data_IF_382794599627
#
_entry.id   IF_382794599627
#
_cell.length_a   1.000
_cell.length_b   1.000
_cell.length_c   1.000
_cell.angle_alpha   90.00
_cell.angle_beta   90.00
_cell.angle_gamma   90.00
#
_symmetry.space_group_name_H-M   'P 1'
#
loop_
_entity.id
_entity.type
_entity.pdbx_description
1 polymer ?
#
# COMPACT_ATOMS: atom_id res chain seq x y z
N UNK A 1 46.37 -10.73 -50.66
CA UNK A 1 45.38 -10.82 -49.80
C UNK A 1 45.59 -11.48 -48.02
N UNK A 2 46.74 -11.39 -47.68
CA UNK A 2 46.77 -11.78 -46.19
C UNK A 2 46.88 -10.36 -45.05
N UNK A 3 47.42 -9.10 -45.73
CA UNK A 3 47.77 -7.69 -45.51
C UNK A 3 45.96 -7.35 -45.61
N UNK A 4 45.51 -7.52 -46.81
CA UNK A 4 44.05 -6.86 -46.88
C UNK A 4 42.84 -7.37 -45.73
N UNK A 5 43.55 -8.99 -45.28
CA UNK A 5 42.68 -9.39 -43.99
C UNK A 5 43.17 -8.76 -42.56
N UNK A 6 44.14 -8.43 -42.78
CA UNK A 6 44.92 -7.73 -40.96
C UNK A 6 44.29 -6.56 -41.13
N UNK A 7 44.15 -6.00 -42.00
CA UNK A 7 43.62 -4.52 -42.02
C UNK A 7 42.35 -4.71 -41.62
N UNK A 8 41.44 -5.35 -42.22
CA UNK A 8 39.97 -5.92 -42.00
C UNK A 8 39.93 -5.85 -40.46
N UNK A 9 40.34 -6.90 -40.10
CA UNK A 9 40.16 -6.82 -38.66
C UNK A 9 40.72 -5.90 -37.61
N UNK A 10 41.88 -4.93 -37.85
CA UNK A 10 42.27 -3.89 -36.65
C UNK A 10 41.34 -3.01 -37.39
N UNK A 11 40.60 -2.35 -38.10
CA UNK A 11 39.52 -1.74 -38.46
C UNK A 11 37.87 -2.14 -37.42
N UNK A 12 37.91 -3.59 -37.76
CA UNK A 12 36.78 -4.32 -36.79
C UNK A 12 36.98 -4.16 -35.36
N UNK A 13 38.37 -4.91 -35.09
CA UNK A 13 38.50 -4.18 -33.61
C UNK A 13 38.49 -2.82 -33.22
N UNK A 14 39.20 -1.94 -33.88
CA UNK A 14 39.17 -0.61 -33.31
C UNK A 14 37.79 0.19 -33.03
N UNK A 15 36.91 -0.36 -33.69
CA UNK A 15 35.02 -0.08 -34.24
C UNK A 15 34.83 -0.62 -32.60
N UNK A 16 35.11 -2.05 -32.61
CA UNK A 16 35.05 -2.57 -31.17
C UNK A 16 35.17 -2.51 -29.76
N UNK A 17 36.33 -1.49 -30.20
CA UNK A 17 36.98 -1.00 -28.74
C UNK A 17 35.92 0.38 -28.58
N UNK A 18 36.43 1.21 -29.22
CA UNK A 18 35.43 2.62 -29.79
C UNK A 18 34.20 2.29 -28.97
N UNK A 19 33.67 1.32 -29.81
CA UNK A 19 32.01 1.16 -29.33
C UNK A 19 32.14 0.63 -28.00
N UNK A 20 32.65 -0.17 -27.64
CA UNK A 20 33.04 -0.34 -26.05
C UNK A 20 33.40 0.41 -24.82
N UNK A 21 34.52 1.38 -25.28
CA UNK A 21 34.85 2.31 -24.88
C UNK A 21 34.00 3.93 -24.71
N UNK A 22 33.00 3.74 -25.42
CA UNK A 22 31.90 5.19 -25.94
C UNK A 22 30.75 4.46 -24.77
N UNK A 23 30.31 3.27 -24.72
CA UNK A 23 29.50 2.82 -24.29
C UNK A 23 29.92 3.73 -22.82
N UNK A 24 30.52 3.57 -22.48
CA UNK A 24 31.25 4.09 -20.74
C UNK A 24 30.21 5.62 -20.61
N UNK A 25 30.36 6.38 -22.12
CA UNK A 25 29.98 7.97 -22.27
C UNK A 25 28.84 8.06 -22.67
N UNK A 26 27.96 7.28 -22.54
CA UNK A 26 26.76 7.08 -22.97
C UNK A 26 25.83 7.16 -21.68
N UNK A 27 24.83 7.84 -21.59
CA UNK A 27 23.68 7.59 -20.33
C UNK A 27 23.01 6.58 -20.43
N UNK A 28 22.77 5.95 -19.43
CA UNK A 28 21.80 4.63 -18.73
C UNK A 28 20.82 4.77 -19.70
N UNK A 29 20.56 3.82 -20.44
CA UNK A 29 19.17 3.51 -20.89
C UNK A 29 17.76 3.60 -20.52
N UNK A 30 16.82 4.64 -20.45
CA UNK A 30 15.79 4.86 -19.42
C UNK A 30 15.07 3.56 -19.05
N UNK A 31 14.41 3.56 -17.85
CA UNK A 31 13.25 2.26 -17.87
C UNK A 31 11.92 2.63 -19.02
N UNK A 32 12.15 1.59 -19.29
CA UNK A 32 10.26 1.24 -20.17
C UNK A 32 9.63 0.28 -19.69
N UNK A 33 9.62 -0.11 -18.54
CA UNK A 33 8.89 -1.12 -17.61
C UNK A 33 8.76 -0.49 -16.56
N UNK A 34 7.22 -0.20 -16.02
CA UNK A 34 7.18 0.15 -14.66
C UNK A 34 6.72 -0.98 -13.87
N UNK A 35 7.02 -0.72 -12.33
CA UNK A 35 6.62 -1.93 -11.28
C UNK A 35 5.31 -1.13 -10.77
N UNK A 36 3.88 -1.31 -10.55
CA UNK A 36 2.93 -1.15 -9.92
C UNK A 36 2.13 -1.49 -8.84
N UNK A 37 1.99 -1.11 -8.01
CA UNK A 37 1.67 -1.55 -6.90
C UNK A 37 0.33 -0.88 -6.66
N UNK A 38 -1.12 -1.44 -7.13
CA UNK A 38 -2.11 -1.04 -7.05
C UNK A 38 -2.76 -1.47 -5.93
N UNK A 39 -2.45 -0.45 -4.35
CA UNK A 39 -3.09 -1.18 -2.99
C UNK A 39 -4.40 -0.44 -2.89
N UNK A 40 -5.37 -1.27 -2.24
CA UNK A 40 -6.46 -1.16 -1.41
C UNK A 40 -6.72 0.62 -0.97
N UNK A 41 -5.84 1.05 -0.38
CA UNK A 41 -6.09 2.93 0.24
C UNK A 41 -5.03 3.54 -0.62
N UNK A 42 -3.39 2.94 -0.96
CA UNK A 42 -2.59 3.63 -1.81
C UNK A 42 -2.00 2.92 -2.64
N UNK A 43 -1.56 3.41 -3.65
CA UNK A 43 -0.74 3.10 -5.22
C UNK A 43 0.48 3.48 -4.67
N UNK A 44 1.45 2.76 -5.77
CA UNK A 44 3.04 3.84 -6.02
C UNK A 44 3.15 3.12 -6.90
N UNK A 45 4.17 3.38 -7.65
CA UNK A 45 4.86 3.33 -9.02
C UNK A 45 6.21 2.94 -8.67
N UNK A 46 7.06 2.50 -8.87
CA UNK A 46 8.42 2.47 -8.84
C UNK A 46 9.35 1.96 -10.38
N UNK A 47 10.64 1.98 -10.89
CA UNK A 47 11.32 2.29 -11.49
C UNK A 47 12.11 1.44 -11.11
N UNK A 48 12.93 0.25 -12.02
CA UNK A 48 14.45 -0.09 -11.84
C UNK A 48 15.11 0.69 -13.08
N UNK A 49 16.53 1.23 -12.50
CA UNK A 49 17.31 1.41 -13.45
C UNK A 49 18.09 1.22 -14.07
N UNK A 50 18.63 0.38 -15.45
CA UNK A 50 19.44 0.06 -15.77
C UNK A 50 21.02 0.19 -15.93
N UNK A 51 21.28 -0.46 -15.65
CA UNK A 51 23.04 -0.21 -15.04
C UNK A 51 23.39 -0.02 -13.87
N UNK A 52 22.61 1.28 -13.09
CA UNK A 52 22.91 1.41 -11.70
C UNK A 52 22.75 -0.17 -10.57
N UNK A 53 21.55 -0.32 -11.01
CA UNK A 53 20.82 -1.30 -10.78
C UNK A 53 20.02 -0.52 -9.42
N UNK A 54 19.89 0.26 -9.44
CA UNK A 54 18.63 1.11 -8.60
C UNK A 54 17.61 1.12 -8.82
N UNK A 55 16.78 1.08 -7.81
CA UNK A 55 15.66 0.96 -8.00
C UNK A 55 14.96 2.68 -7.12
N UNK A 56 14.03 3.10 -7.97
CA UNK A 56 13.46 4.53 -7.99
C UNK A 56 11.88 4.45 -7.61
N UNK A 57 11.69 4.71 -6.47
CA UNK A 57 9.69 5.04 -6.21
C UNK A 57 9.69 6.15 -6.94
N UNK A 58 9.15 6.16 -7.39
CA UNK A 58 8.24 7.79 -8.33
C UNK A 58 7.34 8.39 -7.62
N UNK A 59 7.86 9.88 -7.02
CA UNK A 59 7.27 10.38 -6.51
C UNK A 59 6.12 11.60 -7.07
N UNK A 60 5.00 11.91 -6.87
CA UNK A 60 4.26 13.17 -7.28
C UNK A 60 5.20 14.42 -7.18
N UNK A 61 4.22 15.68 -7.63
CA UNK A 61 4.23 17.09 -7.81
C UNK A 61 5.03 17.44 -6.61
N UNK A 62 4.68 17.02 -5.60
CA UNK A 62 4.28 17.23 -3.86
C UNK A 62 5.47 16.48 -3.40
N UNK A 63 6.51 15.84 -3.88
CA UNK A 63 7.26 14.11 -3.38
C UNK A 63 6.61 13.33 -2.58
N UNK A 64 5.35 12.85 -2.80
CA UNK A 64 4.73 11.95 -2.22
C UNK A 64 4.94 10.97 -2.93
N UNK A 65 5.60 9.53 -2.75
CA UNK A 65 6.13 8.25 -2.95
C UNK A 65 4.83 7.34 -3.45
N UNK A 66 3.03 7.87 -2.70
CA UNK A 66 1.96 7.10 -2.84
C UNK A 66 1.12 7.96 -2.83
N UNK A 67 0.25 7.54 -3.73
CA UNK A 67 -1.09 7.84 -4.20
C UNK A 67 -2.32 7.82 -3.20
N UNK A 68 -2.85 8.32 -3.05
CA UNK A 68 -4.78 7.67 -2.48
C UNK A 68 -5.18 6.86 -3.40
N UNK A 69 -5.94 5.31 -3.15
CA UNK A 69 -6.74 4.94 -4.13
C UNK A 69 -7.59 5.45 -4.52
N UNK A 70 -8.09 6.68 -4.70
CA UNK A 70 -9.40 7.47 -4.27
C UNK A 70 -9.68 7.77 -6.38
N UNK A 71 -11.00 8.12 -6.36
CA UNK A 71 -11.31 8.45 -8.23
C UNK A 71 -12.41 9.12 -7.72
N UNK A 72 -12.85 10.62 -7.81
CA UNK A 72 -13.81 11.44 -7.83
C UNK A 72 -13.86 12.03 -9.59
N UNK A 73 -15.57 11.87 -9.26
CA UNK A 73 -16.05 12.30 -10.93
C UNK A 73 -17.08 13.70 -10.57
N UNK A 74 -16.13 14.70 -11.07
CA UNK A 74 -17.13 16.39 -11.58
C UNK A 74 -17.61 16.01 -12.43
N UNK A 75 -18.40 17.39 -13.27
CA UNK A 75 -18.90 17.80 -14.47
C UNK A 75 -18.37 18.12 -15.24
N UNK A 76 -17.01 18.03 -15.30
CA UNK A 76 -16.32 18.09 -16.23
C UNK A 76 -14.99 17.42 -16.43
N UNK A 77 -14.60 16.82 -15.13
CA UNK A 77 -13.33 15.77 -15.04
C UNK A 77 -13.54 14.53 -14.06
N UNK A 78 -12.33 13.68 -14.32
CA UNK A 78 -12.24 12.27 -13.65
C UNK A 78 -11.09 12.00 -12.72
N UNK A 79 -11.17 13.08 -11.69
CA UNK A 79 -10.28 13.32 -10.78
C UNK A 79 -9.25 11.83 -10.04
N UNK A 80 -8.13 11.81 -9.59
CA UNK A 80 -7.72 10.73 -9.07
C UNK A 80 -6.55 10.62 -7.68
N UNK A 81 -6.24 10.04 -6.95
CA UNK A 81 -5.35 10.47 -5.92
C UNK A 81 -5.90 11.26 -4.62
N UNK A 82 -4.79 12.24 -4.26
CA UNK A 82 -5.16 13.40 -3.50
C UNK A 82 -6.14 14.22 -3.31
N UNK A 83 -5.94 14.77 -5.02
CA UNK A 83 -7.25 15.45 -5.24
C UNK A 83 -8.56 15.41 -5.12
N UNK A 84 -8.65 13.56 -5.46
CA UNK A 84 -9.85 13.23 -5.07
C UNK A 84 -10.29 13.05 -3.96
N UNK A 85 -9.38 12.83 -2.71
CA UNK A 85 -9.41 12.77 -1.13
C UNK A 85 -9.84 14.24 -1.06
N UNK A 86 -9.38 15.43 -1.68
CA UNK A 86 -10.03 16.50 -1.28
C UNK A 86 -11.22 16.76 -1.38
N UNK A 87 -11.91 16.35 -2.36
CA UNK A 87 -13.15 16.42 -3.03
C UNK A 87 -14.25 15.56 -1.82
N UNK A 88 -13.41 14.27 -1.11
CA UNK A 88 -14.44 13.40 -0.35
C UNK A 88 -15.22 13.98 0.20
N UNK A 89 -14.98 15.20 0.96
CA UNK A 89 -16.04 16.21 2.17
C UNK A 89 -17.42 16.53 1.42
N UNK A 90 -16.85 17.35 -0.14
CA UNK A 90 -18.02 17.57 -0.66
C UNK A 90 -18.79 17.00 -2.01
N UNK A 91 -17.82 16.13 -2.43
CA UNK A 91 -18.60 15.03 -3.55
C UNK A 91 -18.31 14.13 -2.58
N UNK A 92 -19.15 13.45 -1.72
CA UNK A 92 -18.82 12.23 -1.43
C UNK A 92 -19.61 10.75 -1.78
N UNK A 93 -21.10 11.35 -2.49
CA UNK A 93 -21.43 10.44 -3.66
C UNK A 93 -20.88 9.74 -4.99
N UNK A 94 -20.34 10.70 -5.41
CA UNK A 94 -19.33 10.59 -6.89
C UNK A 94 -17.48 10.25 -6.51
N UNK A 95 -17.34 10.30 -5.20
CA UNK A 95 -15.97 9.92 -5.25
C UNK A 95 -15.67 8.54 -4.40
N UNK A 96 -15.23 7.40 -5.20
CA UNK A 96 -14.73 6.50 -5.10
C UNK A 96 -13.63 6.04 -4.48
N UNK A 97 -13.39 4.83 -3.44
CA UNK A 97 -12.62 4.72 -2.77
C UNK A 97 -12.65 3.29 -3.02
N UNK A 98 -11.68 2.29 -1.98
CA UNK A 98 -11.39 1.08 -2.36
C UNK A 98 -12.05 0.12 -3.34
N UNK A 99 -12.28 0.77 -4.57
CA UNK A 99 -12.47 -0.19 -5.41
C UNK A 99 -11.98 -1.58 -5.79
N UNK A 100 -10.76 -1.54 -5.20
CA UNK A 100 -10.37 -2.98 -5.58
C UNK A 100 -11.08 -4.21 -5.12
N UNK A 101 -11.98 -3.92 -3.47
CA UNK A 101 -12.23 -4.68 -2.48
C UNK A 101 -13.55 -5.52 -3.26
N UNK A 102 -13.87 -4.70 -5.03
CA UNK A 102 -15.01 -4.69 -5.68
C UNK A 102 -14.69 -6.10 -6.67
N UNK A 103 -13.25 -5.62 -7.10
CA UNK A 103 -12.52 -5.85 -8.66
C UNK A 103 -12.23 -7.68 -8.85
N UNK A 104 -13.20 -8.16 -10.13
CA UNK A 104 -13.50 -9.37 -10.07
C UNK A 104 -13.75 -10.31 -9.48
N UNK A 105 -14.80 -9.47 -8.63
CA UNK A 105 -15.89 -10.37 -7.47
C UNK A 105 -17.05 -10.82 -8.01
N UNK A 106 -17.36 -11.89 -7.79
CA UNK A 106 -19.51 -12.37 -7.73
C UNK A 106 -19.39 -11.59 -6.66
N UNK A 107 -20.30 -10.89 -6.58
CA UNK A 107 -20.96 -10.85 -5.20
C UNK A 107 -22.42 -10.84 -4.85
N UNK A 108 -23.07 -11.71 -3.94
CA UNK A 108 -24.16 -11.70 -4.05
C UNK A 108 -25.51 -10.44 -3.89
N UNK A 109 -26.31 -10.03 -4.22
CA UNK A 109 -27.26 -9.19 -4.10
C UNK A 109 -26.94 -8.95 -2.98
N UNK A 110 -27.76 -9.36 -1.61
CA UNK A 110 -27.95 -9.06 -0.16
C UNK A 110 -26.20 -8.52 0.47
N UNK A 111 -25.68 -9.16 0.05
CA UNK A 111 -24.37 -8.93 0.82
C UNK A 111 -23.87 -7.36 0.31
N UNK A 112 -23.78 -7.15 -0.78
CA UNK A 112 -23.24 -6.23 -1.73
C UNK A 112 -24.45 -5.35 -0.92
N UNK A 113 -25.69 -5.02 -0.92
CA UNK A 113 -26.34 -4.37 0.04
C UNK A 113 -25.81 -3.84 1.38
N UNK A 114 -25.21 -4.59 1.89
CA UNK A 114 -24.71 -4.48 3.60
C UNK A 114 -23.14 -3.92 3.37
N UNK A 115 -22.25 -4.41 2.20
CA UNK A 115 -21.10 -3.85 1.64
C UNK A 115 -21.61 -2.16 1.49
N UNK A 116 -22.57 -1.95 0.89
CA UNK A 116 -22.89 -0.74 0.19
C UNK A 116 -23.42 0.34 1.27
N UNK A 117 -23.51 -0.04 2.35
CA UNK A 117 -24.27 0.31 3.27
C UNK A 117 -22.87 1.08 4.38
N UNK A 118 -21.52 0.55 4.38
CA UNK A 118 -20.14 1.47 4.21
C UNK A 118 -19.99 2.80 3.84
N UNK A 119 -20.63 3.09 3.02
CA UNK A 119 -19.84 3.79 2.18
C UNK A 119 -21.02 5.23 1.60
N UNK A 120 -20.53 6.06 1.34
CA UNK A 120 -21.48 7.23 0.82
C UNK A 120 -21.62 7.20 -0.79
N UNK A 121 -21.36 6.61 -1.03
CA UNK A 121 -21.97 6.20 -2.72
C UNK A 121 -22.26 5.32 -2.90
N UNK A 122 -22.82 4.95 -4.12
CA UNK A 122 -23.94 4.02 -4.61
C UNK A 122 -23.18 2.65 -5.05
N UNK A 123 -23.32 1.43 -4.93
CA UNK A 123 -22.93 0.38 -5.47
C UNK A 123 -24.39 -0.85 -5.69
N UNK A 124 -24.25 -0.99 -7.05
CA UNK A 124 -25.19 -1.85 -8.06
C UNK A 124 -24.37 -3.04 -7.99
N UNK A 125 -25.57 -3.88 -7.96
CA UNK A 125 -24.91 -5.54 -8.59
C UNK A 125 -25.31 -5.15 -10.31
N UNK A 126 -24.61 -5.61 -11.11
CA UNK A 126 -24.80 -5.41 -12.53
C UNK A 126 -23.90 -7.26 -13.15
N UNK A 127 -25.14 -8.61 -13.31
CA UNK A 127 -24.70 -9.58 -13.53
C UNK A 127 -23.80 -10.13 -12.52
N UNK A 128 -24.10 -10.03 -11.34
CA UNK A 128 -23.13 -10.77 -10.35
C UNK A 128 -21.95 -10.29 -9.79
N UNK A 129 -21.84 -8.77 -10.65
CA UNK A 129 -20.41 -8.07 -10.48
C UNK A 129 -21.08 -6.39 -9.73
N UNK A 130 -19.75 -5.84 -9.36
CA UNK A 130 -20.46 -4.25 -8.14
C UNK A 130 -20.04 -3.49 -9.38
N UNK A 131 -20.59 -2.32 -9.51
CA UNK A 131 -20.50 -1.01 -10.22
C UNK A 131 -20.89 -0.03 -9.36
N UNK A 132 -20.48 1.24 -9.74
CA UNK A 132 -20.49 2.43 -8.74
C UNK A 132 -21.23 3.30 -9.32
N UNK A 133 -22.61 3.53 -9.04
CA UNK A 133 -23.40 5.12 -9.33
C UNK A 133 -22.90 6.18 -9.40
N UNK A 134 -22.57 6.71 -10.31
CA UNK A 134 -21.84 8.08 -10.62
C UNK A 134 -23.39 9.10 -11.20
N UNK A 135 -23.30 10.28 -10.32
CA UNK A 135 -24.61 11.12 -10.49
C UNK A 135 -23.77 12.82 -10.90
N UNK A 136 -22.89 12.93 -11.98
CA UNK A 136 -22.80 14.17 -12.37
C UNK A 136 -24.35 14.72 -13.34
N UNK A 137 -23.79 15.51 -14.73
CA UNK A 137 -24.94 16.21 -15.27
C UNK A 137 -25.73 14.68 -15.86
N UNK A 138 -25.26 13.42 -15.74
CA UNK A 138 -26.15 12.23 -15.96
C UNK A 138 -25.94 11.07 -15.26
N UNK A 139 -26.72 10.68 -14.51
CA UNK A 139 -26.27 8.80 -14.16
C UNK A 139 -26.13 8.04 -14.99
N UNK A 140 -24.73 7.43 -14.40
CA UNK A 140 -24.27 6.18 -15.03
C UNK A 140 -23.30 5.52 -14.20
N UNK A 141 -22.91 4.50 -14.56
CA UNK A 141 -22.26 3.23 -13.94
C UNK A 141 -20.98 3.04 -14.11
N UNK A 142 -20.05 3.10 -13.22
CA UNK A 142 -18.49 2.60 -13.95
C UNK A 142 -18.39 1.20 -12.83
N UNK A 143 -17.39 0.10 -13.69
CA UNK A 143 -16.88 -0.55 -12.81
C UNK A 143 -15.53 -0.26 -12.07
N UNK A 144 -14.85 -1.49 -10.96
CA UNK A 144 -14.22 -1.49 -10.59
C UNK A 144 -12.98 -1.50 -11.15
N UNK A 145 -12.50 -1.90 -12.15
CA UNK A 145 -11.42 -2.03 -13.42
C UNK A 145 -11.46 -0.54 -13.68
N UNK A 146 -12.90 0.10 -14.43
CA UNK A 146 -12.35 1.24 -14.47
C UNK A 146 -12.28 2.37 -13.65
N UNK A 147 -12.63 2.25 -12.30
CA UNK A 147 -11.99 2.99 -11.23
C UNK A 147 -10.05 3.06 -10.93
N UNK A 148 -9.72 1.77 -11.44
CA UNK A 148 -8.61 1.37 -10.56
C UNK A 148 -7.49 2.21 -12.14
N UNK A 149 -8.33 1.71 -13.62
CA UNK A 149 -7.93 2.17 -14.44
C UNK A 149 -7.20 3.87 -14.43
N UNK A 150 -8.29 4.67 -13.75
CA UNK A 150 -7.66 5.88 -13.52
C UNK A 150 -6.61 6.28 -12.60
N UNK A 151 -6.62 5.10 -11.49
CA UNK A 151 -5.27 5.40 -10.96
C UNK A 151 -4.06 4.93 -11.28
N UNK A 152 -4.42 3.69 -12.26
CA UNK A 152 -3.14 3.40 -13.24
C UNK A 152 -2.53 4.43 -13.93
N UNK A 153 -3.88 4.72 -14.81
CA UNK A 153 -3.47 5.98 -15.82
C UNK A 153 -2.02 6.92 -14.64
N UNK A 154 -3.00 7.80 -13.61
CA UNK A 154 -2.08 8.58 -12.87
C UNK A 154 -0.66 8.00 -12.51
N UNK A 155 -0.61 7.03 -12.25
CA UNK A 155 0.65 6.64 -12.15
C UNK A 155 1.45 6.40 -13.48
N UNK A 156 1.39 5.99 -13.96
CA UNK A 156 1.88 6.02 -15.50
C UNK A 156 2.33 7.21 -16.17
N UNK A 157 1.23 8.53 -16.21
CA UNK A 157 1.86 9.42 -16.30
C UNK A 157 2.41 10.51 -15.70
N UNK A 158 2.84 9.72 -14.15
CA UNK A 158 3.62 10.66 -12.85
C UNK A 158 5.10 9.56 -13.78
N UNK A 159 5.53 8.47 -14.17
CA UNK A 159 6.56 7.98 -14.63
C UNK A 159 6.70 8.55 -15.86
N UNK A 160 6.41 8.76 -16.69
CA UNK A 160 6.13 9.36 -18.40
C UNK A 160 7.17 10.83 -18.18
N UNK A 161 6.47 11.38 -16.89
CA UNK A 161 6.47 13.11 -16.91
C UNK A 161 8.13 12.96 -16.26
N UNK A 162 8.26 12.21 -15.01
CA UNK A 162 9.32 11.94 -14.05
C UNK A 162 10.74 11.29 -15.29
N UNK A 163 10.21 10.43 -16.08
CA UNK A 163 11.37 9.72 -17.11
C UNK A 163 11.81 10.58 -18.55
N UNK A 164 10.67 11.00 -18.75
CA UNK A 164 10.58 11.53 -20.36
C UNK A 164 10.44 10.91 -21.53
N UNK A 165 9.63 9.66 -21.25
CA UNK A 165 9.49 8.91 -22.60
C UNK A 165 8.40 8.32 -22.39
N UNK A 166 7.73 7.86 -23.11
CA UNK A 166 6.46 7.40 -23.28
C UNK A 166 6.39 5.58 -22.17
N UNK A 167 5.74 5.21 -21.52
CA UNK A 167 5.64 3.80 -20.74
C UNK A 167 4.28 3.22 -21.50
N UNK A 168 4.46 1.93 -21.61
CA UNK A 168 3.31 0.97 -22.37
C UNK A 168 3.41 -0.66 -21.63
N UNK A 169 4.57 -0.27 -20.64
CA UNK A 169 4.91 -2.01 -20.45
C UNK A 169 4.52 -1.92 -18.58
N UNK A 170 4.37 -2.87 -17.90
CA UNK A 170 4.68 -2.78 -16.55
C UNK A 170 4.54 -4.41 -16.05
N UNK A 171 4.94 -4.48 -14.92
CA UNK A 171 4.59 -5.48 -13.98
C UNK A 171 3.34 -4.75 -12.70
N UNK A 172 2.54 -5.67 -12.10
CA UNK A 172 1.88 -5.23 -11.37
C UNK A 172 1.43 -6.38 -10.33
N UNK A 173 1.30 -5.94 -8.95
CA UNK A 173 1.36 -6.71 -8.09
C UNK A 173 -0.44 -6.79 -7.58
N UNK A 174 -0.27 -8.08 -6.91
CA UNK A 174 -2.38 -8.50 -6.73
C UNK A 174 -1.72 -9.45 -5.05
N UNK A 175 -2.75 -9.36 -4.31
CA UNK A 175 -3.52 -9.97 -3.27
C UNK A 175 -2.58 -11.71 -3.20
N UNK A 176 -2.26 -12.36 -2.86
CA UNK A 176 -1.94 -13.42 -3.28
C UNK A 176 -3.16 -14.33 -3.19
N UNK A 177 -4.30 -14.41 -2.24
CA UNK A 177 -5.61 -14.62 -2.45
C UNK A 177 -6.41 -14.46 -3.96
N UNK A 178 -5.58 -14.14 -4.46
CA UNK A 178 -6.51 -13.08 -5.54
C UNK A 178 -6.79 -14.47 -7.01
N UNK A 179 -7.71 -14.83 -7.04
CA UNK A 179 -8.15 -15.72 -7.83
C UNK A 179 -7.94 -15.34 -9.52
N UNK A 180 -7.72 -16.08 -10.29
CA UNK A 180 -7.82 -15.92 -11.92
C UNK A 180 -8.58 -14.77 -12.26
N UNK A 181 -9.83 -14.85 -11.87
CA UNK A 181 -10.66 -13.81 -11.90
C UNK A 181 -10.14 -12.26 -11.88
N UNK A 182 -9.88 -12.48 -10.14
CA UNK A 182 -9.71 -11.01 -9.69
C UNK A 182 -8.40 -10.43 -10.49
N UNK A 183 -7.11 -11.38 -10.77
CA UNK A 183 -6.12 -11.34 -11.76
C UNK A 183 -6.47 -10.66 -13.00
N UNK A 184 -7.02 -11.44 -13.48
CA UNK A 184 -8.00 -10.77 -14.96
C UNK A 184 -8.20 -9.85 -14.98
N UNK A 185 -9.08 -9.39 -13.95
CA UNK A 185 -9.73 -7.85 -14.28
C UNK A 185 -8.86 -7.09 -13.69
N UNK A 186 -7.90 -7.09 -12.72
CA UNK A 186 -6.66 -6.10 -12.62
C UNK A 186 -5.86 -5.73 -13.75
N UNK A 187 -5.55 -6.36 -14.76
CA UNK A 187 -4.56 -6.33 -16.14
C UNK A 187 -6.06 -5.93 -17.25
N UNK A 188 -7.14 -6.02 -16.89
CA UNK A 188 -8.20 -5.63 -17.96
C UNK A 188 -8.07 -4.16 -17.40
N UNK A 189 -7.95 -3.64 -16.10
CA UNK A 189 -7.62 -2.11 -15.78
C UNK A 189 -6.58 -1.73 -15.96
N UNK A 190 -5.38 -2.34 -15.79
CA UNK A 190 -4.38 -1.76 -16.63
C UNK A 190 -4.28 -1.44 -18.38
N UNK A 191 -4.97 -2.44 -18.91
CA UNK A 191 -5.47 -2.16 -20.06
C UNK A 191 -6.03 -1.16 -20.25
N UNK A 192 -6.85 -0.72 -20.42
CA UNK A 192 -7.60 0.51 -20.48
C UNK A 192 -6.75 1.83 -19.55
N UNK A 193 -5.99 1.77 -18.81
CA UNK A 193 -5.26 2.58 -18.77
C UNK A 193 -3.53 2.46 -19.38
N UNK A 194 -3.84 1.99 -20.67
CA UNK A 194 -2.81 1.98 -21.74
C UNK A 194 -1.75 0.86 -21.63
N UNK A 195 -1.21 0.11 -20.85
CA UNK A 195 -0.56 -0.50 -20.29
C UNK A 195 -0.45 -1.99 -20.62
N UNK A 196 0.59 -2.61 -20.95
CA UNK A 196 0.59 -3.96 -21.50
C UNK A 196 1.26 -4.43 -20.15
N UNK A 197 0.43 -5.46 -19.40
CA UNK A 197 0.60 -6.35 -17.98
C UNK A 197 1.97 -7.50 -18.65
N UNK A 198 3.28 -7.33 -18.40
CA UNK A 198 4.57 -8.54 -18.81
C UNK A 198 4.24 -9.14 -17.59
N UNK A 199 3.70 -8.96 -16.53
CA UNK A 199 3.92 -10.29 -15.43
C UNK A 199 2.67 -9.21 -14.33
N UNK A 200 1.74 -10.12 -13.53
CA UNK A 200 1.70 -10.07 -12.46
C UNK A 200 1.78 -10.70 -11.24
N UNK A 201 2.61 -10.39 -10.11
CA UNK A 201 3.18 -10.95 -9.22
C UNK A 201 2.21 -10.70 -7.81
N UNK A 202 2.33 -11.77 -6.48
CA UNK A 202 1.72 -11.66 -5.41
C UNK A 202 2.59 -10.31 -4.85
N UNK A 203 1.97 -9.89 -4.16
CA UNK A 203 2.83 -8.67 -2.99
C UNK A 203 3.26 -9.18 -1.74
N UNK A 204 2.91 -10.06 -1.58
CA UNK A 204 4.36 -10.42 -0.66
C UNK A 204 5.27 -11.69 -1.18
N UNK A 205 5.30 -12.22 -2.10
CA UNK A 205 6.40 -12.40 -3.05
C UNK A 205 7.38 -10.86 -3.65
N UNK A 206 6.67 -10.21 -4.27
CA UNK A 206 7.14 -9.10 -4.04
C UNK A 206 8.32 -7.88 -2.84
N UNK A 207 7.53 -8.63 -2.06
CA UNK A 207 7.66 -7.55 -0.61
C UNK A 207 8.99 -8.57 -0.60
N UNK A 208 9.32 -9.58 -0.32
CA UNK A 208 10.43 -11.02 0.40
C UNK A 208 11.71 -10.26 -1.50
N UNK A 209 11.26 -9.99 -2.67
CA UNK A 209 12.39 -9.78 -3.43
C UNK A 209 12.49 -7.99 -3.18
N UNK A 210 11.92 -7.06 -2.69
CA UNK A 210 12.59 -5.85 -2.17
C UNK A 210 13.95 -6.06 -0.98
N UNK A 211 13.43 -7.06 -0.14
CA UNK A 211 14.65 -7.67 0.91
C UNK A 211 15.42 -8.52 0.43
N UNK A 212 15.89 -8.39 -1.20
CA UNK A 212 16.69 -9.38 -1.60
C UNK A 212 16.86 -10.65 -1.57
N UNK A 213 15.57 -11.12 -0.62
CA UNK A 213 15.57 -12.83 -0.20
C UNK A 213 15.67 -13.83 -1.63
N UNK A 214 15.36 -12.80 -2.60
CA UNK A 214 15.54 -13.75 -4.17
C UNK A 214 17.19 -14.38 -4.26
N UNK A 215 18.05 -13.72 -3.59
CA UNK A 215 19.49 -13.61 -4.45
C UNK A 215 20.11 -14.16 -3.02
N UNK A 216 19.76 -14.69 -2.02
CA UNK A 216 20.45 -15.23 -0.81
C UNK A 216 19.76 -16.77 -0.46
N UNK A 217 20.52 -18.14 0.12
CA UNK A 217 19.63 -18.96 0.05
C UNK A 217 19.44 -19.15 1.64
N UNK A 218 17.95 -18.70 1.37
CA UNK A 218 16.70 -18.85 2.30
C UNK A 218 15.81 -19.69 1.70
N UNK A 219 14.69 -20.08 3.00
CA UNK A 219 14.12 -21.35 2.65
C UNK A 219 12.56 -21.03 2.74
N UNK A 220 12.19 -20.04 3.96
CA UNK A 220 11.69 -20.45 4.57
C UNK A 220 10.98 -18.60 4.87
N UNK A 221 10.31 -17.47 3.86
CA UNK A 221 10.27 -16.46 4.87
C UNK A 221 8.82 -15.77 4.93
N UNK A 222 8.81 -15.30 6.22
CA UNK A 222 7.20 -14.96 6.57
C UNK A 222 7.37 -13.48 6.64
N UNK A 223 6.15 -13.04 5.54
CA UNK A 223 5.74 -11.96 5.31
C UNK A 223 4.65 -11.52 6.20
N UNK A 224 4.89 -10.48 6.89
CA UNK A 224 3.95 -10.04 8.26
C UNK A 224 3.81 -8.83 7.27
N UNK A 225 2.21 -8.46 6.90
CA UNK A 225 2.05 -6.82 6.30
C UNK A 225 0.97 -6.69 7.54
N UNK A 226 1.12 -4.58 8.09
CA UNK A 226 0.05 -4.45 8.58
C UNK A 226 -0.06 -3.21 8.17
N UNK A 227 -0.83 -2.76 7.74
CA UNK A 227 -1.41 -1.63 7.17
C UNK A 227 -2.00 -0.25 8.07
N UNK A 228 -2.88 0.27 7.13
CA UNK A 228 -4.05 1.18 7.76
C UNK A 228 -5.07 0.35 8.19
N UNK A 229 -5.90 -0.85 7.79
CA UNK A 229 -7.03 -1.44 8.73
C UNK A 229 -7.11 -3.40 8.18
N UNK A 230 -5.64 -3.58 7.50
CA UNK A 230 -5.94 -5.23 7.75
C UNK A 230 -4.22 -5.31 8.34
N UNK A 231 -4.00 -7.09 8.68
CA UNK A 231 -3.29 -7.31 9.33
C UNK A 231 -2.94 -8.63 8.21
N UNK A 232 -2.14 -9.12 7.07
CA UNK A 232 -1.95 -10.29 6.11
C UNK A 232 -0.50 -10.92 7.02
N UNK A 233 -0.75 -12.06 6.83
CA UNK A 233 0.56 -12.69 7.39
C UNK A 233 0.44 -14.09 5.81
N UNK A 234 1.90 -14.14 5.03
CA UNK A 234 2.12 -14.91 4.04
C UNK A 234 3.26 -15.80 4.58
N UNK A 235 3.07 -17.15 4.37
CA UNK A 235 4.73 -18.54 4.67
C UNK A 235 4.52 -18.24 3.36
N UNK A 236 6.03 -18.46 2.93
CA UNK A 236 6.39 -18.26 1.27
C UNK A 236 7.71 -19.47 1.77
N UNK A 237 7.81 -20.25 0.86
CA UNK A 237 8.90 -21.35 0.41
C UNK A 237 9.60 -20.76 -0.53
N UNK A 238 10.91 -20.72 -1.08
CA UNK A 238 11.82 -20.08 -1.82
C UNK A 238 12.59 -21.53 -2.19
N UNK A 239 12.25 -21.84 -3.48
CA UNK A 239 13.30 -23.00 -4.61
C UNK A 239 13.88 -22.25 -5.44
N UNK A 240 15.23 -22.21 -4.88
CA UNK A 240 15.87 -21.09 -6.30
C UNK A 240 15.56 -20.24 -6.19
N UNK A 241 14.98 -19.18 -7.44
CA UNK A 241 14.88 -18.36 -7.65
C UNK A 241 13.16 -18.16 -7.56
N UNK A 242 12.25 -19.17 -7.16
CA UNK A 242 10.83 -19.43 -6.86
C UNK A 242 10.51 -18.93 -5.80
N UNK A 243 9.16 -18.53 -5.63
CA UNK A 243 8.73 -18.28 -4.30
C UNK A 243 7.25 -18.82 -4.33
N UNK A 244 6.84 -19.81 -3.49
CA UNK A 244 5.74 -20.49 -3.34
C UNK A 244 4.76 -19.90 -2.20
N UNK A 245 3.88 -19.24 -1.91
CA UNK A 245 2.82 -19.15 -0.97
C UNK A 245 2.49 -20.47 -0.52
N UNK A 246 2.67 -20.40 0.82
CA UNK A 246 2.51 -22.20 1.44
C UNK A 246 1.28 -21.88 2.14
N UNK A 247 1.11 -20.95 2.85
CA UNK A 247 -0.44 -20.72 3.70
C UNK A 247 -0.45 -19.07 4.04
N UNK A 248 -1.62 -18.80 4.34
CA UNK A 248 -1.90 -17.08 4.34
C UNK A 248 -2.79 -17.40 5.93
N UNK A 249 -2.88 -16.27 6.26
CA UNK A 249 -3.66 -15.85 7.38
C UNK A 249 -3.92 -14.24 7.25
N UNK A 250 -5.34 -13.97 7.81
CA UNK A 250 -5.20 -12.18 7.69
C UNK A 250 -6.48 -11.85 9.33
N UNK A 251 -6.31 -10.56 9.64
CA UNK A 251 -7.29 -9.99 10.48
C UNK A 251 -8.07 -8.69 9.65
N UNK A 252 -9.39 -9.03 8.48
CA UNK A 252 -9.58 -7.76 8.10
C UNK A 252 -9.88 -6.39 8.66
N UNK A 253 -9.68 -6.67 10.32
CA UNK A 253 -9.98 -6.02 11.63
C UNK A 253 -9.34 -5.43 12.01
N UNK A 254 -8.06 -5.14 11.76
CA UNK A 254 -6.57 -5.07 12.92
C UNK A 254 -5.75 -4.13 11.66
N UNK A 255 -5.52 -3.12 11.97
CA UNK A 255 -4.52 -2.06 11.96
C UNK A 255 -4.50 -1.06 12.12
N UNK A 256 -3.80 0.33 11.65
CA UNK A 256 -3.38 1.54 12.50
C UNK A 256 -4.48 2.13 12.45
N UNK A 257 -5.66 1.70 12.27
CA UNK A 257 -7.17 2.89 12.49
C UNK A 257 -7.26 2.20 13.77
N UNK A 258 -7.50 0.98 14.60
CA UNK A 258 -7.61 0.63 15.20
C UNK A 258 -6.83 1.16 16.38
N UNK A 259 -5.66 1.05 16.32
CA UNK A 259 -4.89 1.40 17.12
C UNK A 259 -4.97 3.38 17.53
N UNK A 260 -5.60 3.77 16.32
CA UNK A 260 -5.84 6.05 16.74
C UNK A 260 -6.60 5.48 16.70
N UNK A 261 -7.95 4.53 16.83
CA UNK A 261 -9.18 4.68 17.66
C UNK A 261 -9.06 4.20 18.94
N UNK A 262 -8.45 3.23 19.73
CA UNK A 262 -8.43 3.47 21.19
C UNK A 262 -7.31 4.62 21.66
N UNK A 263 -6.54 5.13 20.83
CA UNK A 263 -5.75 6.54 21.83
C UNK A 263 -6.87 7.64 21.11
N UNK A 264 -8.13 7.95 20.15
CA UNK A 264 -9.39 8.76 20.51
C UNK A 264 -9.76 8.79 21.21
N UNK A 265 -10.16 7.37 21.70
CA UNK A 265 -11.31 6.94 22.50
C UNK A 265 -10.69 7.68 24.59
N UNK A 266 -9.26 7.31 24.69
CA UNK A 266 -8.65 8.15 25.59
C UNK A 266 -8.86 9.74 25.54
N UNK A 267 -8.39 9.91 24.39
CA UNK A 267 -8.07 11.40 24.18
C UNK A 267 -9.69 12.22 24.47
N UNK A 268 -10.68 11.28 23.94
CA UNK A 268 -12.16 12.26 23.98
C UNK A 268 -12.26 11.98 25.46
N UNK A 269 -12.09 10.91 26.46
CA UNK A 269 -12.04 11.20 27.42
C UNK A 269 -11.27 12.26 28.57
N UNK A 270 -10.32 12.55 28.20
CA UNK A 270 -9.54 13.41 28.74
C UNK A 270 -10.28 14.82 28.19
N UNK A 271 -10.67 15.04 26.85
CA UNK A 271 -10.73 16.16 27.24
C UNK A 271 -12.43 16.66 28.12
N UNK A 272 -13.27 15.61 27.91
CA UNK A 272 -14.43 15.38 29.11
C UNK A 272 -13.94 15.31 30.41
N UNK A 273 -12.87 15.31 30.71
CA UNK A 273 -12.26 15.33 32.56
C UNK A 273 -11.79 16.88 32.49
N UNK A 274 -11.28 17.01 31.56
CA UNK A 274 -10.83 18.60 31.75
C UNK A 274 -11.81 19.41 31.49
N UNK A 275 -12.51 19.14 30.71
CA UNK A 275 -13.63 20.98 30.44
C UNK A 275 -15.38 20.13 30.40
N UNK A 276 -15.46 19.05 31.29
CA UNK A 276 -16.98 18.72 31.73
C UNK A 276 -17.39 18.08 30.60
N UNK A 277 -17.32 18.34 29.40
CA UNK A 277 -18.12 17.96 28.08
C UNK A 277 -16.64 17.04 27.11
N UNK A 278 -17.19 15.94 26.33
CA UNK A 278 -16.25 15.74 25.26
C UNK A 278 -17.16 16.65 24.14
N UNK A 279 -15.90 16.63 23.06
CA UNK A 279 -16.22 17.28 21.59
C UNK A 279 -17.20 16.34 21.18
N UNK A 280 -18.47 17.39 20.54
CA UNK A 280 -19.76 16.78 20.02
C UNK A 280 -19.82 17.56 18.50
N UNK A 281 -18.98 18.33 18.14
CA UNK A 281 -18.87 19.01 16.82
C UNK A 281 -18.04 18.20 15.78
N UNK A 282 -18.59 17.64 14.71
CA UNK A 282 -18.01 17.11 13.68
C UNK A 282 -16.63 17.94 13.51
N UNK A 283 -16.02 19.13 13.16
CA UNK A 283 -14.80 19.84 12.90
C UNK A 283 -14.13 19.33 14.17
N UNK A 284 -14.52 19.43 15.29
CA UNK A 284 -13.93 19.18 16.62
C UNK A 284 -13.40 17.99 16.80
N UNK A 285 -14.08 16.96 16.61
CA UNK A 285 -13.82 16.04 16.57
C UNK A 285 -12.32 15.17 15.39
N UNK A 286 -13.03 15.95 13.89
CA UNK A 286 -12.03 15.49 12.88
C UNK A 286 -10.32 16.20 13.34
N UNK A 287 -10.59 17.34 14.09
CA UNK A 287 -9.02 17.99 14.26
C UNK A 287 -8.72 17.06 15.41
N UNK A 288 -9.37 16.38 16.29
CA UNK A 288 -8.87 15.38 17.14
C UNK A 288 -8.57 14.41 16.68
N UNK A 289 -9.17 14.06 15.90
CA UNK A 289 -8.70 12.54 15.29
C UNK A 289 -7.27 12.79 14.40
N UNK A 290 -6.98 14.23 13.57
CA UNK A 290 -5.68 14.55 12.84
C UNK A 290 -4.55 14.17 13.79
N UNK A 291 -4.44 14.77 14.76
CA UNK A 291 -3.88 15.61 16.01
C UNK A 291 -3.75 14.04 17.35
N UNK A 292 -4.55 12.83 16.70
CA UNK A 292 -4.20 11.71 17.46
C UNK A 292 -3.35 10.87 16.79
N UNK A 293 -3.64 10.55 15.30
CA UNK A 293 -3.00 10.10 13.87
C UNK A 293 -1.87 10.71 14.04
N UNK A 294 -1.27 11.88 13.90
CA UNK A 294 0.06 12.45 14.11
C UNK A 294 0.83 11.56 15.24
N UNK A 295 0.07 12.09 16.49
CA UNK A 295 0.54 11.66 17.67
C UNK A 295 1.12 10.29 17.83
N UNK A 296 0.05 9.53 17.33
CA UNK A 296 0.40 7.86 16.70
C UNK A 296 1.92 7.89 16.18
N UNK A 297 2.10 8.30 15.08
CA UNK A 297 3.05 8.80 14.08
C UNK A 297 4.36 9.18 14.81
N UNK A 298 4.15 10.53 15.33
CA UNK A 298 5.15 10.75 16.34
C UNK A 298 6.06 10.03 17.71
N UNK A 299 4.80 8.62 17.95
CA UNK A 299 5.09 7.85 19.41
C UNK A 299 5.92 6.63 18.77
N UNK A 300 5.78 6.63 17.53
CA UNK A 300 6.76 5.65 16.51
C UNK A 300 8.01 5.88 17.00
N UNK A 301 8.53 7.02 16.67
CA UNK A 301 9.51 7.84 17.10
C UNK A 301 10.34 8.46 18.57
N UNK A 302 9.52 8.77 18.89
CA UNK A 302 9.74 9.56 20.39
C UNK A 302 9.14 8.93 21.11
N UNK A 303 9.36 8.87 22.81
CA UNK A 303 8.90 8.17 23.70
C UNK A 303 7.38 8.59 24.15
N UNK A 304 7.45 10.16 23.63
CA UNK A 304 5.95 10.71 24.10
C UNK A 304 5.74 12.42 23.45
N UNK A 305 4.57 12.76 23.13
CA UNK A 305 4.34 13.73 22.57
C UNK A 305 3.34 14.52 22.81
N UNK A 306 3.20 15.72 22.66
CA UNK A 306 2.23 16.96 23.42
C UNK A 306 1.23 17.01 21.96
N UNK A 307 -0.01 17.04 22.08
CA UNK A 307 -1.27 17.29 21.31
C UNK A 307 -1.43 19.03 22.04
N UNK A 308 -1.95 19.52 20.89
CA UNK A 308 -2.49 21.05 20.70
C UNK A 308 -3.49 21.11 19.90
N UNK A 309 -4.95 20.65 20.69
CA UNK A 309 -6.33 21.08 19.66
C UNK A 309 -7.02 22.39 20.23
N UNK A 310 -7.50 23.08 18.97
CA UNK A 310 -8.35 24.06 19.21
C UNK A 310 -10.03 23.54 19.61
N UNK A 311 -10.92 23.90 20.19
CA UNK A 311 -12.10 22.89 20.21
C UNK A 311 -12.96 24.03 20.64
N UNK A 312 -14.38 23.80 20.26
CA UNK A 312 -15.25 24.44 20.41
C UNK A 312 -16.64 24.11 21.21
N UNK A 313 -15.92 23.67 22.26
CA UNK A 313 -17.09 23.02 23.34
C UNK A 313 -17.96 23.92 23.85
N UNK A 314 -19.23 23.27 24.04
CA UNK A 314 -20.39 24.25 24.84
C UNK A 314 -20.37 23.98 25.90
N UNK A 315 -19.42 24.72 26.82
CA UNK A 315 -20.09 24.32 28.44
C UNK A 315 -21.25 25.34 28.41
N UNK A 316 -22.35 24.88 29.34
CA UNK A 316 -23.33 25.14 29.89
C UNK A 316 -22.96 26.34 31.11
N UNK A 317 -22.58 27.35 30.45
CA UNK A 317 -22.86 28.96 31.12
C UNK A 317 -23.93 29.59 31.32
N UNK A 318 -23.90 29.01 32.74
CA UNK A 318 -25.55 29.70 32.99
C UNK A 318 -26.02 31.27 32.87
N UNK A 319 -25.91 31.55 31.74
CA UNK A 319 -26.71 33.38 31.46
C UNK A 319 -26.93 32.88 30.56
N UNK A 320 -28.92 33.17 30.86
CA UNK A 320 -29.68 33.84 29.85
C UNK A 320 -29.49 35.32 29.42
N UNK A 321 -28.45 35.65 28.98
CA UNK A 321 -28.35 37.08 28.19
C UNK A 321 -27.59 37.78 27.53
N UNK A 322 -27.55 37.39 26.27
CA UNK A 322 -26.86 38.52 25.26
C UNK A 322 -26.35 37.27 24.15
N UNK A 323 -26.39 37.88 22.55
CA UNK A 323 -25.95 37.49 21.79
C UNK A 323 -25.24 36.44 21.18
N UNK A 324 -25.11 36.11 19.80
CA UNK A 324 -24.95 35.54 18.91
C UNK A 324 -23.25 35.02 18.38
N UNK A 325 -22.50 35.01 19.24
CA UNK A 325 -21.20 34.82 19.55
C UNK A 325 -21.33 33.36 19.72
N UNK A 326 -20.72 32.41 18.84
CA UNK A 326 -20.20 31.45 18.62
C UNK A 326 -18.94 31.23 20.32
N UNK A 327 -18.95 30.32 21.20
CA UNK A 327 -18.04 30.41 21.94
C UNK A 327 -16.64 30.53 21.62
N UNK A 328 -15.52 31.29 22.14
CA UNK A 328 -14.14 31.42 21.77
C UNK A 328 -14.09 29.87 21.97
N UNK A 329 -13.02 29.11 21.05
CA UNK A 329 -12.24 27.55 20.95
C UNK A 329 -11.40 27.96 22.95
N UNK A 330 -11.62 26.65 23.06
CA UNK A 330 -10.74 25.87 24.03
C UNK A 330 -9.92 25.57 23.41
N UNK A 331 -8.66 25.64 24.67
CA UNK A 331 -7.07 24.94 23.91
C UNK A 331 -6.90 23.71 24.87
N UNK A 332 -7.43 22.61 23.97
CA UNK A 332 -7.47 21.15 24.79
C UNK A 332 -5.17 20.90 24.33
N UNK A 333 -4.67 20.74 25.44
CA UNK A 333 -3.57 20.07 25.54
C UNK A 333 -3.11 18.97 26.23
N UNK A 334 -2.74 17.87 25.84
CA UNK A 334 -2.17 16.48 26.57
C UNK A 334 -0.95 16.24 26.20
N UNK A 335 -0.37 15.32 27.21
CA UNK A 335 0.71 14.74 26.85
C UNK A 335 0.63 13.30 26.39
N UNK A 336 0.69 12.46 25.26
CA UNK A 336 0.61 11.31 25.41
C UNK A 336 2.57 10.63 24.88
N UNK A 337 2.06 9.58 25.79
CA UNK A 337 3.59 8.84 26.22
C UNK A 337 3.21 7.37 25.38
N UNK A 338 4.25 7.05 24.71
CA UNK A 338 4.57 5.73 24.08
C UNK A 338 4.10 4.38 24.89
N UNK A 339 4.58 4.85 26.18
CA UNK A 339 3.95 3.00 27.25
C UNK A 339 2.25 3.48 27.56
N UNK A 340 1.99 4.54 27.31
CA UNK A 340 0.49 4.64 27.49
C UNK A 340 0.04 4.17 25.99
N UNK A 341 0.02 4.35 24.80
CA UNK A 341 -0.13 4.02 23.97
C UNK A 341 -0.09 2.37 23.85
N UNK A 342 0.92 2.07 23.98
CA UNK A 342 0.85 0.64 24.15
C UNK A 342 0.18 -0.43 25.08
N UNK A 343 0.17 0.29 26.09
CA UNK A 343 -1.01 -0.28 27.43
C UNK A 343 -2.17 -0.24 26.78
N UNK A 344 -2.84 0.62 25.95
CA UNK A 344 -3.86 0.81 25.02
C UNK A 344 -4.65 0.30 24.03
N UNK A 345 -3.21 -0.67 24.03
CA UNK A 345 -3.24 -1.30 22.48
C UNK A 345 -3.00 -2.90 22.76
N UNK A 346 -2.18 -3.66 23.88
CA UNK A 346 -1.55 -4.55 24.11
C UNK A 346 -2.65 -5.96 23.51
N UNK A 347 -3.88 -5.93 23.73
CA UNK A 347 -4.46 -6.81 23.62
C UNK A 347 -4.68 -6.54 21.98
N UNK A 348 -4.90 -5.49 20.79
CA UNK A 348 -4.74 -6.05 19.77
C UNK A 348 -3.21 -5.98 19.43
N UNK A 349 -2.16 -6.26 20.38
CA UNK A 349 -0.88 -6.21 19.66
C UNK A 349 -0.68 -7.71 19.70
N UNK A 350 -1.73 -8.29 20.52
CA UNK A 350 -1.55 -10.08 21.19
C UNK A 350 -2.35 -10.76 19.62
N UNK A 351 -3.18 -10.26 18.89
CA UNK A 351 -3.86 -10.19 18.37
C UNK A 351 -2.98 -10.66 16.69
N UNK A 352 -1.91 -9.87 16.53
CA UNK A 352 -0.62 -10.00 15.41
C UNK A 352 -0.17 -11.77 15.28
N UNK A 353 -0.29 -12.27 16.52
CA UNK A 353 0.51 -13.54 16.54
C UNK A 353 -0.72 -14.61 16.32
N UNK A 354 -1.97 -14.51 16.32
CA UNK A 354 -2.93 -15.40 15.84
C UNK A 354 -2.78 -16.20 14.42
N UNK A 355 -2.83 -15.16 13.08
CA UNK A 355 -2.33 -15.35 11.76
C UNK A 355 -1.29 -15.63 11.62
N UNK A 356 0.09 -15.40 12.53
CA UNK A 356 1.59 -15.73 12.58
C UNK A 356 1.48 -17.17 12.75
N UNK A 357 0.57 -17.65 14.27
CA UNK A 357 0.70 -19.34 14.52
C UNK A 357 -0.09 -19.99 13.49
N UNK A 358 -1.28 -19.52 12.69
CA UNK A 358 -1.87 -20.09 11.87
C UNK A 358 -1.39 -20.44 10.93
N UNK A 359 -0.58 -19.90 9.78
CA UNK A 359 0.07 -19.97 8.72
C UNK A 359 1.56 -21.23 8.87
N UNK A 360 2.10 -20.90 9.99
CA UNK A 360 3.35 -21.84 10.69
C UNK A 360 2.14 -23.03 10.40
N UNK A 361 1.25 -23.49 11.44
CA UNK A 361 0.37 -25.28 11.35
C UNK A 361 -0.15 -25.22 10.39
N UNK A 362 -0.22 -24.58 9.36
CA UNK A 362 -1.10 -24.78 7.72
C UNK A 362 0.77 -25.02 7.19
N UNK A 363 1.59 -24.35 7.06
CA UNK A 363 2.65 -24.80 6.79
C UNK A 363 3.46 -26.05 7.50
N UNK A 364 2.95 -26.42 8.36
CA UNK A 364 3.69 -27.31 8.72
C UNK A 364 5.05 -26.72 9.47
N UNK A 365 5.39 -26.26 9.60
CA UNK A 365 6.94 -25.30 9.97
C UNK A 365 6.66 -25.21 11.98
N UNK A 366 7.68 -25.40 12.54
CA UNK A 366 7.52 -24.54 13.91
C UNK A 366 8.33 -23.12 13.72
N UNK A 367 8.48 -22.21 14.77
CA UNK A 367 9.20 -20.61 14.73
C UNK A 367 10.20 -21.07 14.35
N UNK A 368 11.13 -21.78 14.59
CA UNK A 368 12.90 -22.01 14.36
C UNK A 368 12.91 -21.93 13.26
N UNK A 369 12.09 -22.66 12.42
CA UNK A 369 12.28 -22.75 10.70
C UNK A 369 12.18 -22.07 9.64
N UNK A 370 11.40 -20.96 10.36
CA UNK A 370 11.79 -19.87 9.59
C UNK A 370 13.01 -18.92 9.86
N UNK A 371 13.60 -18.90 8.33
CA UNK A 371 14.98 -17.91 7.85
C UNK A 371 14.59 -16.74 8.21
N UNK A 372 14.10 -16.34 7.37
CA UNK A 372 13.74 -14.25 7.47
C UNK A 372 12.14 -14.05 7.49
N UNK A 373 11.73 -12.89 8.22
CA UNK A 373 10.85 -12.23 8.38
C UNK A 373 10.93 -10.97 8.20
N UNK A 374 10.27 -10.69 7.16
CA UNK A 374 10.26 -9.31 6.62
C UNK A 374 8.60 -8.78 7.09
N UNK A 375 8.87 -7.62 7.70
CA UNK A 375 7.64 -6.56 7.96
C UNK A 375 7.68 -5.46 6.54
N UNK A 376 6.23 -5.14 6.58
CA UNK A 376 5.45 -4.62 5.60
C UNK A 376 4.28 -3.73 6.15
N UNK A 377 4.31 -2.59 5.07
CA UNK A 377 2.79 -1.88 5.67
C UNK A 377 3.57 -0.60 6.97
N UNK A 378 2.82 0.40 7.09
CA UNK A 378 3.36 1.57 7.82
C UNK A 378 3.64 1.13 9.70
N UNK A 379 2.43 0.13 9.52
CA UNK A 379 1.83 -0.02 11.16
C UNK A 379 2.85 -0.43 11.67
N UNK A 380 3.42 -1.28 11.04
CA UNK A 380 4.88 -2.10 11.85
C UNK A 380 6.09 -1.47 12.15
N UNK A 381 6.10 -0.42 11.93
CA UNK A 381 6.77 0.84 12.91
C UNK A 381 7.17 0.71 14.04
N UNK A 382 5.75 0.22 14.28
CA UNK A 382 5.66 0.42 15.56
C UNK A 382 6.63 -0.29 16.52
N UNK A 383 7.58 0.22 17.46
CA UNK A 383 8.41 -0.44 18.31
C UNK A 383 8.23 -1.53 19.08
N UNK A 384 6.79 -1.67 19.44
CA UNK A 384 5.62 -3.01 20.26
C UNK A 384 5.32 -3.85 19.63
N UNK A 385 5.21 -3.71 18.40
CA UNK A 385 5.44 -5.19 17.06
C UNK A 385 6.67 -5.45 16.66
N UNK A 386 7.40 -4.73 16.56
CA UNK A 386 8.30 -5.21 16.58
C UNK A 386 8.98 -6.54 17.57
N UNK A 387 9.12 -6.03 18.57
CA UNK A 387 9.62 -6.81 20.06
C UNK A 387 8.52 -7.59 20.13
N UNK A 388 7.21 -7.68 19.92
CA UNK A 388 6.42 -8.46 19.83
C UNK A 388 6.89 -9.77 19.18
N UNK A 389 6.76 -9.40 17.55
CA UNK A 389 7.60 -10.42 16.63
C UNK A 389 8.73 -11.35 16.95
N UNK A 390 10.19 -9.96 18.13
CA UNK A 390 11.09 -10.66 18.12
C UNK A 390 10.91 -11.57 19.38
N UNK A 391 10.41 -11.34 20.32
CA UNK A 391 10.01 -12.34 21.78
C UNK A 391 9.48 -13.25 21.03
N UNK A 392 9.00 -13.29 19.73
CA UNK A 392 7.80 -14.87 19.86
C UNK A 392 9.04 -15.57 18.49
N UNK A 393 9.39 -15.35 17.96
CA UNK A 393 10.60 -15.81 16.75
C UNK A 393 12.28 -16.22 17.44
N UNK A 394 12.02 -15.26 18.55
CA UNK A 394 13.43 -15.60 18.85
C UNK A 394 14.73 -14.67 18.38
N UNK A 395 14.33 -13.97 17.39
CA UNK A 395 15.34 -13.38 16.28
C UNK A 395 14.34 -11.79 15.90
N UNK A 396 15.45 -10.96 15.22
CA UNK A 396 14.78 -9.38 15.22
C UNK A 396 14.09 -9.79 13.12
N UNK A 397 13.09 -9.19 13.06
CA UNK A 397 12.78 -8.99 12.17
C UNK A 397 13.40 -8.01 10.97
N UNK A 398 13.62 -8.60 9.71
CA UNK A 398 14.53 -7.99 8.45
C UNK A 398 13.32 -6.39 8.54
N UNK A 399 14.25 -5.25 8.81
CA UNK A 399 13.97 -4.09 8.48
C UNK A 399 14.51 -2.66 7.91
N UNK A 400 15.45 -3.36 6.81
CA UNK A 400 16.35 -3.25 5.77
C UNK A 400 15.75 -2.02 4.45
N UNK A 401 14.47 -2.31 4.19
CA UNK A 401 13.16 -2.05 3.29
C UNK A 401 12.41 -0.95 4.11
N UNK A 402 11.91 0.04 3.26
CA UNK A 402 11.05 1.04 4.21
C UNK A 402 10.19 -0.07 3.73
N UNK A 403 8.90 -0.25 4.86
CA UNK A 403 7.59 -1.14 4.81
C UNK A 403 6.63 -0.70 3.75
N UNK A 404 6.45 0.80 4.05
CA UNK A 404 5.33 1.55 3.39
C UNK A 404 5.55 1.18 1.77
N UNK A 405 7.03 1.08 1.33
CA UNK A 405 7.47 1.23 -0.19
C UNK A 405 8.09 -0.60 -0.30
N UNK A 406 7.87 -1.29 0.22
CA UNK A 406 8.37 -3.07 -0.21
C UNK A 406 7.46 -3.62 -1.23
N UNK A 407 6.52 -3.47 -1.09
CA UNK A 407 5.70 -4.14 -2.24
C UNK A 407 5.94 -3.58 -3.77
N UNK A 408 5.95 -2.13 -3.65
CA UNK A 408 6.44 -1.31 -5.16
C UNK A 408 7.86 -1.45 -5.64
N UNK A 409 8.68 -1.17 -4.64
CA UNK A 409 10.03 -1.93 -4.76
C UNK A 409 10.40 -3.07 -4.96
N UNK A 410 9.78 -4.34 -4.64
CA UNK A 410 9.85 -6.05 -5.14
C UNK A 410 9.43 -5.60 -6.80
N UNK A 411 8.12 -5.01 -7.16
CA UNK A 411 7.53 -5.15 -8.19
C UNK A 411 8.40 -4.07 -9.47
N UNK A 412 8.96 -3.32 -8.99
CA UNK A 412 10.37 -2.55 -9.88
C UNK A 412 11.29 -3.25 -9.97
N UNK A 413 11.70 -4.20 -9.19
CA UNK A 413 12.75 -5.15 -9.45
C UNK A 413 12.50 -6.25 -10.13
N UNK A 414 11.11 -6.23 -10.32
CA UNK A 414 10.46 -7.39 -11.16
C UNK A 414 10.59 -6.82 -12.53
N UNK A 415 10.16 -5.95 -12.41
CA UNK A 415 10.28 -4.56 -13.92
C UNK A 415 11.11 -4.56 -14.79
N UNK A 416 12.18 -4.25 -13.89
CA UNK A 416 13.69 -4.26 -14.14
C UNK A 416 14.11 -5.69 -15.15
N UNK A 417 13.79 -6.93 -14.16
CA UNK A 417 13.93 -8.29 -14.90
C UNK A 417 13.23 -8.35 -16.26
N UNK A 418 11.86 -8.01 -16.26
CA UNK A 418 10.88 -8.59 -16.97
C UNK A 418 11.45 -7.40 -18.50
N UNK A 419 11.78 -5.93 -17.71
CA UNK A 419 12.48 -5.13 -18.93
C UNK A 419 14.06 -5.53 -20.04
N UNK A 420 14.83 -6.60 -19.38
CA UNK A 420 16.06 -6.94 -19.53
C UNK A 420 17.25 -6.29 -19.19
N UNK A 421 16.74 -5.82 -18.25
CA UNK A 421 17.80 -4.71 -17.42
C UNK A 421 19.15 -5.51 -16.99
N UNK A 422 20.36 -6.11 -17.49
CA UNK A 422 21.63 -6.06 -16.72
C UNK A 422 21.57 -5.65 -15.45
N UNK A 423 22.20 -6.29 -14.42
CA UNK A 423 22.56 -7.58 -14.32
C UNK A 423 22.01 -9.15 -14.01
N UNK A 424 19.87 -8.99 -13.53
CA UNK A 424 19.28 -9.39 -13.03
C UNK A 424 19.25 -10.69 -13.89
N UNK A 425 19.76 -11.91 -13.91
CA UNK A 425 19.65 -13.54 -14.28
C UNK A 425 18.59 -14.12 -13.83
N UNK A 426 17.93 -13.90 -12.50
CA UNK A 426 17.06 -14.65 -11.60
C UNK A 426 15.51 -13.69 -11.60
N UNK A 427 14.60 -14.77 -12.03
CA UNK A 427 13.10 -13.81 -12.28
C UNK A 427 12.68 -14.45 -11.10
N UNK A 428 11.72 -13.85 -10.68
CA UNK A 428 11.07 -14.19 -9.40
C UNK A 428 9.71 -14.86 -10.12
N UNK A 429 9.87 -15.93 -9.88
CA UNK A 429 8.22 -17.46 -10.70
C UNK A 429 8.17 -17.50 -9.57
N UNK A 430 6.48 -17.31 -9.90
CA UNK A 430 5.51 -18.16 -9.11
C UNK A 430 4.86 -18.94 -9.53
N UNK A 431 4.27 -20.10 -8.50
CA UNK A 431 3.55 -21.25 -8.91
C UNK A 431 2.71 -21.25 -8.28
N UNK A 432 1.00 -20.59 -8.91
CA UNK A 432 0.04 -20.40 -8.11
C UNK A 432 -0.64 -21.99 -7.64
N UNK A 433 -0.73 -21.40 -6.32
CA UNK A 433 -1.46 -22.23 -5.39
C UNK A 433 -2.82 -22.53 -5.70
N UNK A 434 -3.62 -23.47 -5.81
CA UNK A 434 -5.10 -23.29 -6.02
C UNK A 434 -5.97 -23.74 -5.15
N UNK A 435 -5.17 -24.25 -4.15
CA UNK A 435 -6.17 -24.53 -2.96
C UNK A 435 -5.61 -23.84 -1.98
N UNK A 436 -4.98 -22.85 -1.97
CA UNK A 436 -4.67 -21.66 -0.92
C UNK A 436 -5.62 -20.66 -0.70
N UNK A 437 -5.82 -20.90 0.66
CA UNK A 437 -7.10 -20.23 0.88
C UNK A 437 -6.82 -19.01 2.60
N UNK A 438 -7.24 -18.03 2.85
CA UNK A 438 -6.88 -16.99 3.43
C UNK A 438 -7.70 -17.32 5.14
N UNK A 439 -7.26 -17.89 5.99
CA UNK A 439 -7.94 -17.87 7.11
C UNK A 439 -8.22 -16.84 7.62
N UNK A 440 -9.35 -16.01 8.06
CA UNK A 440 -9.42 -14.46 8.21
C UNK A 440 -10.12 -15.17 10.04
N UNK A 441 -9.25 -14.09 10.51
CA UNK A 441 -9.83 -13.73 11.97
C UNK A 441 -10.57 -12.40 12.17
N UNK A 442 -11.37 -12.49 12.68
CA UNK A 442 -12.81 -11.48 13.88
C UNK A 442 -12.04 -10.23 14.17
#
# INVERSE_FOLDING_TARGET
>A
MSGEISMIGSVILALFLAGYLGQQYLPPPKPKVIGLDLGTTFCSVGVFHPGSGEVEVIADEEGRKSIPSAVSFTTTAVIAGHEAVDLADSNPQNTIYDAKRFIGKIVDPEVLVQESARYPFKVVNNNGSAEFVISTNHTFTVSPEFISSRLLLKMRKMAERQLGVLIQKAVISVPAEFDERQRNYTVRAANLAGLEILRVINEPTAAAMAYGLHKVDVFNVLVVDLGGGTLDVSLLNKQGGMFLTRAMAGNNKLGGQDFSQRLLQYTTEQVRQQFGIPPTLKEDIHHLRQAVEAAKLNLTVHPNVTIRVPLHLHTHSSSETAEYSAPAPVLFQAVLTRKLFEELNEDLFQKILAPVKTVLAEGHLEKEDVDEIVLVGGSTRIPRIRRLITEYFGKNPNTSVDPDLAVVTGVAIQAGIMGGSWPLQVSAIEIPNRHLRKTNFS
#
